data_IF_686575495323
#
_entry.id   IF_686575495323
#
_cell.length_a   1.000
_cell.length_b   1.000
_cell.length_c   1.000
_cell.angle_alpha   90.00
_cell.angle_beta   90.00
_cell.angle_gamma   90.00
#
_symmetry.space_group_name_H-M   'P 1'
#
loop_
_entity.id
_entity.type
_entity.pdbx_description
1 polymer ?
#
# COMPACT_ATOMS: atom_id res chain seq x y z
N UNK A 1 -5.57 64.81 37.83
CA UNK A 1 -5.77 64.56 39.01
C UNK A 1 -5.91 62.86 39.22
N UNK A 2 -4.80 62.63 39.68
CA UNK A 2 -5.46 61.15 40.42
C UNK A 2 -5.39 59.62 40.17
N UNK A 3 -5.02 58.61 40.19
CA UNK A 3 -3.49 58.17 40.49
C UNK A 3 -3.08 57.09 40.29
N UNK A 4 -2.12 56.81 40.20
CA UNK A 4 -1.40 55.47 39.50
C UNK A 4 -1.89 54.09 40.61
N UNK A 5 -2.19 53.61 40.47
CA UNK A 5 -0.81 51.78 41.26
C UNK A 5 -0.71 51.07 40.17
N UNK A 6 0.65 50.39 40.11
CA UNK A 6 1.63 49.48 39.54
C UNK A 6 1.49 48.39 40.63
N UNK A 7 1.33 47.29 40.35
CA UNK A 7 2.11 46.06 40.58
C UNK A 7 2.41 45.43 39.72
N UNK A 8 3.96 45.36 39.56
CA UNK A 8 4.85 44.43 38.98
C UNK A 8 4.79 42.63 40.13
N UNK A 9 5.67 42.24 39.13
CA UNK A 9 5.62 40.58 38.92
C UNK A 9 6.02 39.94 40.16
N UNK A 10 5.59 38.64 40.50
CA UNK A 10 6.77 37.52 41.17
C UNK A 10 6.99 36.46 40.34
N UNK A 11 8.25 36.35 40.12
CA UNK A 11 9.30 35.08 39.77
C UNK A 11 9.28 34.22 41.10
N UNK A 12 9.08 33.16 41.02
CA UNK A 12 10.55 31.96 41.19
C UNK A 12 9.85 30.49 41.30
N UNK A 13 10.98 29.43 41.46
CA UNK A 13 11.42 28.87 40.61
C UNK A 13 11.53 27.28 40.32
N UNK A 14 12.11 26.99 39.24
CA UNK A 14 11.93 25.64 39.14
C UNK A 14 12.85 24.41 40.27
N UNK A 15 12.28 23.73 40.39
CA UNK A 15 12.68 22.36 40.70
C UNK A 15 12.52 21.12 40.29
N UNK A 16 13.31 20.45 39.59
CA UNK A 16 12.86 19.16 39.77
C UNK A 16 13.89 18.04 41.13
N UNK A 17 13.06 17.09 41.64
CA UNK A 17 13.58 16.04 40.56
C UNK A 17 12.47 14.42 40.71
N UNK A 18 12.66 13.93 39.74
CA UNK A 18 12.13 12.60 39.93
C UNK A 18 12.08 11.76 41.00
N UNK A 19 10.96 10.78 41.42
CA UNK A 19 10.69 9.83 42.18
C UNK A 19 9.87 8.89 41.84
N UNK A 20 10.31 7.63 41.24
CA UNK A 20 9.90 6.31 41.05
C UNK A 20 8.89 6.10 42.30
N UNK A 21 7.47 5.21 42.09
CA UNK A 21 6.70 4.74 42.78
C UNK A 21 6.33 3.42 41.98
N UNK A 22 6.78 2.66 42.28
CA UNK A 22 6.41 1.21 41.90
C UNK A 22 4.98 1.14 42.82
N UNK A 23 3.70 0.57 42.59
CA UNK A 23 2.92 0.45 43.20
C UNK A 23 2.04 -1.01 42.38
N UNK A 24 2.46 -2.03 43.21
CA UNK A 24 2.49 -3.61 43.07
C UNK A 24 0.90 -3.47 42.76
N UNK A 25 -0.13 -3.89 41.84
CA UNK A 25 -1.31 -4.88 41.69
C UNK A 25 -1.37 -6.06 42.24
N UNK A 26 -2.25 -6.26 43.14
CA UNK A 26 -3.01 -7.81 44.24
C UNK A 26 -2.67 -8.78 43.08
N UNK A 27 -2.72 -9.92 42.86
CA UNK A 27 -3.01 -10.95 42.33
C UNK A 27 -4.41 -11.51 43.01
N UNK A 28 -5.56 -11.63 42.14
CA UNK A 28 -7.15 -12.11 42.53
C UNK A 28 -7.21 -13.14 41.62
N UNK A 29 -6.37 -14.95 41.67
CA UNK A 29 -7.18 -15.66 41.07
C UNK A 29 -8.45 -16.44 42.40
N UNK A 30 -9.42 -16.62 41.49
CA UNK A 30 -10.26 -17.91 41.97
C UNK A 30 -9.77 -19.06 41.57
N UNK A 31 -9.07 -19.83 42.04
CA UNK A 31 -9.58 -21.52 42.19
C UNK A 31 -11.04 -22.42 42.00
N UNK A 32 -11.38 -23.13 41.12
CA UNK A 32 -12.53 -23.53 41.33
C UNK A 32 -12.30 -25.31 40.68
N UNK A 33 -11.71 -26.36 41.08
CA UNK A 33 -11.68 -27.61 40.99
C UNK A 33 -12.68 -27.76 40.85
N UNK A 34 -13.37 -28.71 40.33
CA UNK A 34 -14.43 -29.97 40.12
C UNK A 34 -14.01 -30.83 38.44
N UNK A 35 -14.51 -32.19 38.46
CA UNK A 35 -13.23 -32.82 37.79
C UNK A 35 -13.82 -33.85 36.58
N UNK A 36 -13.48 -33.98 35.27
CA UNK A 36 -13.55 -34.94 34.74
C UNK A 36 -14.95 -36.07 35.25
N UNK A 37 -15.75 -36.83 34.51
CA UNK A 37 -15.82 -38.13 33.59
C UNK A 37 -15.53 -38.64 32.38
N UNK A 38 -14.89 -38.69 31.56
CA UNK A 38 -16.15 -39.69 30.20
C UNK A 38 -15.04 -40.24 29.28
N UNK A 39 -14.04 -41.02 30.12
CA UNK A 39 -13.35 -41.94 28.86
C UNK A 39 -14.32 -43.30 27.87
N UNK A 40 -14.17 -42.82 26.69
CA UNK A 40 -14.20 -43.84 25.78
C UNK A 40 -13.37 -43.78 24.52
N UNK A 41 -12.77 -44.96 24.59
CA UNK A 41 -11.99 -45.45 23.47
C UNK A 41 -12.74 -46.06 22.10
N UNK A 42 -12.19 -45.65 20.99
CA UNK A 42 -12.38 -47.06 20.07
C UNK A 42 -11.17 -46.52 19.18
N UNK A 43 -10.45 -47.59 19.08
CA UNK A 43 -9.29 -48.17 18.07
C UNK A 43 -10.16 -48.26 16.62
N UNK A 44 -9.80 -48.57 15.57
CA UNK A 44 -10.70 -48.51 14.53
C UNK A 44 -9.12 -48.85 13.49
N UNK A 45 -8.43 -49.68 13.29
CA UNK A 45 -7.36 -50.37 12.55
C UNK A 45 -8.06 -50.59 11.21
N UNK A 46 -8.58 -50.37 9.70
CA UNK A 46 -8.07 -51.18 8.87
C UNK A 46 -7.07 -51.32 7.62
N UNK A 47 -6.32 -51.83 7.81
CA UNK A 47 -5.38 -52.08 6.65
C UNK A 47 -6.08 -52.60 5.48
N UNK A 48 -6.20 -52.57 4.00
CA UNK A 48 -5.99 -53.74 3.15
C UNK A 48 -5.32 -53.10 1.84
N UNK A 49 -4.63 -53.44 1.21
CA UNK A 49 -3.53 -54.28 0.76
C UNK A 49 -4.28 -54.51 -0.65
N UNK A 50 -3.33 -54.24 -1.47
CA UNK A 50 -2.73 -55.25 -3.06
C UNK A 50 -4.58 -55.44 -3.90
N UNK A 51 -3.93 -54.98 -4.85
CA UNK A 51 -3.88 -56.08 -6.09
C UNK A 51 -3.14 -55.33 -6.99
N UNK A 52 -2.09 -55.83 -8.06
CA UNK A 52 -1.61 -55.36 -8.93
C UNK A 52 -2.06 -56.48 -10.11
N UNK A 53 -1.89 -55.90 -11.25
CA UNK A 53 -2.26 -56.67 -12.52
C UNK A 53 -1.34 -56.00 -13.77
N UNK A 54 -0.31 -57.00 -14.18
CA UNK A 54 0.46 -56.39 -15.47
C UNK A 54 -0.56 -57.13 -16.27
N UNK A 55 -0.26 -56.61 -17.35
CA UNK A 55 -0.35 -57.55 -18.67
C UNK A 55 0.86 -56.54 -19.97
N UNK A 56 1.30 -57.15 -20.88
CA UNK A 56 2.51 -57.16 -21.73
C UNK A 56 2.04 -57.38 -22.87
N UNK A 57 2.07 -56.20 -23.90
CA UNK A 57 1.38 -56.11 -25.35
C UNK A 57 2.64 -55.95 -26.10
N UNK A 58 3.51 -56.71 -26.80
CA UNK A 58 4.70 -56.04 -27.81
C UNK A 58 3.63 -56.17 -29.14
N UNK A 59 4.25 -55.36 -30.01
CA UNK A 59 4.05 -55.22 -30.87
C UNK A 59 4.67 -54.49 -31.99
N UNK A 60 5.67 -54.71 -32.72
CA UNK A 60 7.24 -54.64 -33.33
C UNK A 60 6.15 -54.21 -34.61
N UNK A 61 6.36 -53.19 -35.43
CA UNK A 61 6.40 -52.69 -36.91
C UNK A 61 7.34 -51.75 -37.17
N UNK A 62 8.41 -52.66 -38.01
CA UNK A 62 9.39 -51.66 -38.84
C UNK A 62 8.79 -51.13 -40.33
N UNK A 63 8.70 -49.33 -40.77
CA UNK A 63 8.75 -49.42 -41.62
C UNK A 63 9.78 -48.54 -42.25
N UNK A 64 10.71 -48.35 -43.63
CA UNK A 64 11.30 -48.15 -43.80
C UNK A 64 11.38 -46.23 -43.87
N UNK A 65 12.91 -45.57 -44.42
CA UNK A 65 13.32 -44.64 -45.18
C UNK A 65 12.70 -44.25 -46.22
N UNK A 66 12.56 -42.84 -46.20
CA UNK A 66 12.15 -42.22 -47.77
C UNK A 66 12.58 -41.09 -47.86
N UNK A 67 13.75 -40.80 -48.27
CA UNK A 67 14.27 -39.37 -48.35
C UNK A 67 14.26 -38.52 -48.95
N UNK A 68 13.34 -37.46 -48.68
CA UNK A 68 13.24 -36.49 -49.94
C UNK A 68 14.29 -35.10 -49.36
N UNK A 69 14.81 -34.22 -49.93
CA UNK A 69 15.15 -33.11 -49.71
C UNK A 69 14.36 -32.11 -49.91
N UNK A 70 13.55 -31.27 -49.10
CA UNK A 70 12.79 -30.14 -49.45
C UNK A 70 13.22 -29.10 -49.43
N UNK A 71 13.75 -28.11 -50.06
CA UNK A 71 14.13 -26.64 -50.05
C UNK A 71 13.82 -26.08 -49.66
N UNK A 72 14.74 -25.45 -48.53
CA UNK A 72 14.31 -24.66 -47.31
C UNK A 72 14.19 -23.10 -47.75
N UNK A 73 12.98 -22.86 -48.04
CA UNK A 73 11.97 -21.18 -48.11
C UNK A 73 12.77 -21.00 -46.55
N UNK A 74 13.29 -20.24 -46.23
CA UNK A 74 13.51 -19.60 -44.90
C UNK A 74 12.32 -18.71 -44.79
N UNK A 75 11.32 -18.78 -43.35
CA UNK A 75 10.62 -17.94 -43.10
C UNK A 75 11.24 -16.58 -42.83
N UNK A 76 10.56 -15.63 -43.27
CA UNK A 76 10.73 -14.24 -42.69
C UNK A 76 10.48 -13.85 -41.60
N UNK A 77 11.07 -14.42 -40.63
CA UNK A 77 10.87 -13.89 -39.32
C UNK A 77 10.70 -12.56 -39.02
N UNK A 78 9.23 -11.85 -38.72
CA UNK A 78 8.88 -11.05 -38.87
C UNK A 78 9.45 -10.92 -36.82
N UNK A 79 10.51 -10.04 -36.80
CA UNK A 79 10.58 -10.31 -34.70
C UNK A 79 9.95 -9.28 -34.26
N UNK A 80 8.64 -10.13 -34.25
CA UNK A 80 7.96 -9.07 -32.49
C UNK A 80 9.27 -9.34 -31.53
N UNK A 81 9.18 -7.84 -31.78
CA UNK A 81 10.42 -7.44 -30.47
C UNK A 81 10.43 -8.13 -29.01
N UNK A 82 10.77 -9.32 -28.79
CA UNK A 82 11.14 -9.99 -27.50
C UNK A 82 10.44 -8.93 -26.34
N UNK A 83 9.65 -9.27 -26.06
CA UNK A 83 9.19 -8.49 -24.52
C UNK A 83 10.65 -8.59 -23.34
N UNK A 84 11.08 -7.28 -23.02
CA UNK A 84 11.90 -7.16 -21.67
C UNK A 84 12.37 -8.31 -21.11
N UNK A 85 12.97 -9.39 -21.41
CA UNK A 85 12.97 -10.51 -20.37
C UNK A 85 14.31 -9.03 -19.24
N UNK A 86 13.68 -8.77 -18.34
CA UNK A 86 13.78 -7.83 -17.45
C UNK A 86 13.78 -7.84 -15.85
N UNK A 87 14.30 -8.01 -14.53
CA UNK A 87 14.25 -7.83 -13.18
C UNK A 87 13.82 -6.69 -13.13
N UNK A 88 12.32 -7.10 -12.83
CA UNK A 88 11.46 -5.81 -11.76
C UNK A 88 11.62 -5.96 -10.40
N UNK A 89 11.73 -4.86 -10.06
CA UNK A 89 11.75 -4.61 -8.27
C UNK A 89 10.78 -3.61 -8.15
N UNK A 90 9.21 -4.13 -7.25
CA UNK A 90 8.06 -3.27 -6.83
C UNK A 90 8.45 -2.43 -5.41
N UNK A 91 8.56 -1.55 -4.85
CA UNK A 91 9.21 -0.70 -3.72
C UNK A 91 7.81 -0.11 -3.16
N UNK A 92 7.84 -0.12 -1.69
CA UNK A 92 6.15 0.62 -1.77
C UNK A 92 5.72 0.06 -0.26
N UNK A 93 4.63 1.02 0.23
CA UNK A 93 3.83 0.44 1.17
C UNK A 93 2.39 -0.22 0.51
N UNK A 94 1.77 0.04 1.61
CA UNK A 94 0.15 -0.44 1.41
C UNK A 94 -0.47 -0.62 0.13
N UNK A 95 -0.38 0.42 -0.19
CA UNK A 95 -1.02 0.75 -2.14
C UNK A 95 -0.19 0.00 -2.82
N UNK A 96 1.17 -0.46 -3.10
CA UNK A 96 2.07 -1.40 -3.63
C UNK A 96 1.99 -2.64 -2.98
N UNK A 97 1.46 -3.22 -2.11
CA UNK A 97 1.60 -4.67 -1.59
C UNK A 97 -0.06 -4.83 -1.56
N UNK A 98 -0.82 -4.39 -2.06
CA UNK A 98 -2.88 -5.15 -1.84
C UNK A 98 -2.64 -5.50 -0.70
N UNK A 99 -3.20 -5.30 0.10
CA UNK A 99 -3.66 -5.90 1.48
C UNK A 99 -4.72 -6.55 1.38
N UNK A 100 -5.63 -7.11 1.91
CA UNK A 100 -6.84 -8.28 2.71
C UNK A 100 -7.34 -8.49 0.88
N UNK A 101 -6.76 -7.90 -0.26
CA UNK A 101 -6.87 -8.32 -1.85
C UNK A 101 -6.45 -10.03 -1.90
N UNK A 102 -7.84 -10.56 -2.37
CA UNK A 102 -7.78 -12.35 -2.17
C UNK A 102 -6.24 -12.63 -2.94
N UNK A 103 -5.86 -13.59 -2.90
CA UNK A 103 -4.64 -14.40 -2.41
C UNK A 103 -3.20 -13.73 -2.53
N UNK A 104 -3.22 -13.96 -0.85
CA UNK A 104 -1.67 -13.19 -0.38
C UNK A 104 -0.88 -13.96 -1.25
N UNK A 105 0.58 -13.29 -0.79
CA UNK A 105 1.79 -13.68 -1.57
C UNK A 105 2.85 -13.40 -0.08
N UNK A 106 3.86 -14.09 -0.40
CA UNK A 106 4.90 -14.01 0.29
C UNK A 106 4.88 -14.59 1.36
N UNK A 107 6.51 -14.61 2.22
CA UNK A 107 6.89 -15.16 3.03
C UNK A 107 5.73 -14.73 4.53
N UNK A 108 5.29 -15.30 5.58
CA UNK A 108 4.47 -14.82 6.48
C UNK A 108 5.19 -13.83 7.39
N UNK A 109 5.34 -12.73 6.50
CA UNK A 109 6.29 -11.58 7.22
C UNK A 109 5.19 -10.00 7.62
N UNK A 110 3.50 -10.41 7.33
CA UNK A 110 2.98 -9.16 8.10
C UNK A 110 2.71 -7.72 6.69
N UNK A 111 3.28 -7.74 5.87
CA UNK A 111 3.60 -6.87 4.49
C UNK A 111 2.22 -6.86 3.84
N UNK A 112 1.54 -7.80 3.85
CA UNK A 112 -0.36 -7.84 3.70
C UNK A 112 0.01 -7.77 1.76
N UNK A 113 0.88 -8.59 1.34
CA UNK A 113 1.24 -8.56 -0.12
C UNK A 113 -0.18 -9.62 -1.07
N UNK A 114 -0.36 -9.08 -1.70
CA UNK A 114 -1.29 -9.58 -2.60
C UNK A 114 -0.69 -10.40 -4.35
N UNK A 115 -1.14 -11.31 -4.99
CA UNK A 115 -0.46 -11.60 -6.47
C UNK A 115 -1.53 -10.65 -7.25
N UNK A 116 -2.53 -10.24 -6.64
CA UNK A 116 -3.77 -9.28 -7.57
C UNK A 116 -3.14 -7.92 -7.58
N UNK A 117 -1.93 -7.74 -6.60
CA UNK A 117 -1.63 -6.29 -6.64
C UNK A 117 -1.41 -5.69 -7.70
N UNK A 118 -1.16 -4.59 -8.14
CA UNK A 118 -0.61 -4.40 -9.76
C UNK A 118 0.95 -4.14 -9.77
N UNK A 119 2.09 -4.59 -8.83
CA UNK A 119 2.75 -5.34 -9.41
C UNK A 119 3.23 -6.93 -9.96
N UNK A 120 1.85 -7.20 -9.39
CA UNK A 120 2.25 -8.78 -9.81
C UNK A 120 1.34 -8.57 -11.98
N UNK A 121 0.44 -7.74 -11.51
CA UNK A 121 0.19 -7.45 -13.21
C UNK A 121 0.72 -7.19 -13.48
N UNK A 122 1.48 -5.84 -13.49
CA UNK A 122 2.66 -5.08 -14.41
C UNK A 122 3.57 -6.47 -14.77
N UNK A 123 3.71 -7.46 -13.89
CA UNK A 123 4.93 -8.21 -13.98
C UNK A 123 3.98 -9.56 -15.34
N UNK A 124 3.26 -9.38 -14.80
CA UNK A 124 2.50 -10.67 -15.61
C UNK A 124 2.26 -9.96 -17.39
N UNK A 125 1.84 -8.94 -17.27
CA UNK A 125 1.04 -7.69 -18.68
C UNK A 125 2.52 -7.78 -19.63
N UNK A 126 3.81 -7.65 -18.67
CA UNK A 126 5.12 -7.33 -19.44
C UNK A 126 6.35 -8.47 -19.40
N UNK A 127 5.81 -9.27 -18.97
CA UNK A 127 6.67 -10.88 -18.95
C UNK A 127 8.10 -10.36 -18.43
N UNK A 128 7.62 -9.77 -16.93
CA UNK A 128 9.14 -9.43 -16.34
C UNK A 128 9.10 -10.38 -14.80
N UNK A 129 10.47 -10.52 -14.38
CA UNK A 129 10.70 -11.28 -13.26
C UNK A 129 10.22 -10.48 -12.11
N UNK A 130 9.36 -10.56 -11.46
CA UNK A 130 8.69 -9.90 -10.24
C UNK A 130 9.96 -10.14 -8.69
N UNK A 131 10.40 -9.01 -8.16
CA UNK A 131 10.92 -9.14 -6.51
C UNK A 131 10.10 -7.87 -6.27
N UNK A 132 9.28 -8.59 -5.26
CA UNK A 132 8.04 -7.61 -4.75
C UNK A 132 8.79 -7.12 -2.91
N UNK A 133 8.89 -6.18 -2.61
CA UNK A 133 9.87 -5.70 -1.66
C UNK A 133 8.70 -4.91 -0.74
N UNK A 134 7.55 -4.37 -1.13
CA UNK A 134 6.61 -3.74 -0.90
C UNK A 134 5.91 -4.15 0.65
N UNK A 135 5.77 -3.38 1.38
CA UNK A 135 5.38 -3.53 2.72
C UNK A 135 4.59 -2.62 3.18
N UNK A 136 3.14 -3.38 3.95
CA UNK A 136 1.89 -2.22 4.26
C UNK A 136 2.37 -1.35 5.74
N UNK A 137 2.10 -0.59 5.71
CA UNK A 137 2.70 0.54 6.69
C UNK A 137 4.47 1.03 6.85
N UNK A 138 4.95 1.19 5.50
CA UNK A 138 6.36 0.80 5.05
C UNK A 138 6.29 2.43 4.75
N UNK A 139 7.53 3.46 5.44
CA UNK A 139 7.69 4.88 4.99
C UNK A 139 9.12 4.54 4.46
N UNK A 140 9.55 5.73 4.30
CA UNK A 140 11.22 5.87 3.12
C UNK A 140 11.76 5.43 4.31
N UNK A 141 12.30 5.47 5.10
CA UNK A 141 12.88 4.58 6.05
C UNK A 141 13.14 3.43 6.10
N UNK A 142 11.85 2.65 5.50
CA UNK A 142 11.73 1.05 5.24
C UNK A 142 12.45 0.51 4.01
N UNK A 143 12.69 1.75 3.14
CA UNK A 143 13.62 1.37 1.98
C UNK A 143 15.05 1.18 2.34
N UNK A 144 15.65 1.81 3.29
CA UNK A 144 17.18 1.63 4.06
C UNK A 144 17.73 0.65 5.36
N UNK A 145 16.39 0.45 6.10
CA UNK A 145 16.24 -0.32 7.13
C UNK A 145 15.27 -1.21 7.06
N UNK A 146 15.70 -2.51 7.77
CA UNK A 146 14.12 -3.44 7.98
C UNK A 146 13.28 -2.98 8.81
N UNK A 147 12.14 -3.78 8.63
CA UNK A 147 10.64 -2.92 9.12
C UNK A 147 10.26 -4.30 9.57
N UNK A 148 10.09 -4.05 11.48
CA UNK A 148 9.52 -4.82 11.97
C UNK A 148 7.27 -4.79 11.74
N UNK A 149 6.92 -6.26 11.64
CA UNK A 149 5.76 -6.00 11.61
C UNK A 149 5.13 -7.08 12.56
N UNK A 150 3.84 -7.16 12.76
CA UNK A 150 3.50 -8.43 14.06
C UNK A 150 3.82 -9.74 13.58
N UNK A 151 3.77 -10.22 12.29
CA UNK A 151 4.33 -11.68 12.06
C UNK A 151 5.68 -11.65 11.62
N UNK A 152 7.01 -11.00 12.13
CA UNK A 152 8.44 -10.72 11.81
C UNK A 152 9.17 -9.36 11.43
N UNK A 153 9.98 -9.80 10.77
CA UNK A 153 11.31 -8.04 9.91
C UNK A 153 11.26 -8.59 9.16
N UNK A 154 10.69 -7.28 8.20
CA UNK A 154 11.26 -7.51 6.57
C UNK A 154 12.49 -6.86 6.27
N UNK A 155 13.50 -7.21 5.34
CA UNK A 155 14.59 -6.55 4.95
C UNK A 155 14.38 -5.28 4.28
N UNK A 156 15.48 -4.49 4.25
CA UNK A 156 15.72 -3.48 3.82
C UNK A 156 14.71 -3.40 2.49
N UNK A 157 13.83 -2.53 1.84
CA UNK A 157 13.44 -2.80 0.14
C UNK A 157 14.59 -2.38 -0.44
N UNK A 158 15.31 -1.76 -0.67
CA UNK A 158 16.36 -1.48 -1.51
C UNK A 158 17.48 -2.71 -1.60
N UNK A 159 17.19 -3.69 -0.77
CA UNK A 159 18.51 -4.74 -0.55
C UNK A 159 18.25 -5.39 -1.78
N UNK A 160 16.98 -5.84 -2.54
CA UNK A 160 16.86 -6.41 -3.57
C UNK A 160 17.20 -5.71 -5.13
N UNK A 161 17.45 -4.52 -5.05
CA UNK A 161 18.18 -3.96 -5.76
C UNK A 161 19.69 -4.43 -6.51
N UNK A 162 19.78 -4.29 -7.78
CA UNK A 162 20.92 -4.68 -8.00
C UNK A 162 21.59 -3.75 -10.04
N UNK A 163 22.56 -3.79 -10.16
CA UNK A 163 22.97 -3.68 -11.58
C UNK A 163 22.14 -4.72 -12.95
N UNK A 164 21.61 -5.63 -12.38
CA UNK A 164 20.67 -6.50 -13.11
C UNK A 164 19.58 -6.09 -13.32
N UNK A 165 19.08 -4.92 -11.80
CA UNK A 165 17.56 -5.02 -12.14
C UNK A 165 17.46 -3.37 -13.35
N UNK A 166 15.97 -3.93 -13.85
CA UNK A 166 15.81 -3.36 -15.33
C UNK A 166 14.99 -2.34 -14.82
N UNK A 167 13.72 -2.92 -13.91
CA UNK A 167 12.31 -2.11 -14.14
C UNK A 167 12.50 -1.80 -12.23
N UNK A 168 12.42 -0.48 -12.09
CA UNK A 168 11.53 -0.27 -10.31
C UNK A 168 10.32 0.42 -10.26
N UNK A 169 9.16 0.74 -9.68
CA UNK A 169 8.25 1.03 -9.03
C UNK A 169 8.15 1.30 -7.71
N UNK A 170 8.16 2.39 -7.76
CA UNK A 170 8.38 2.69 -6.18
C UNK A 170 6.48 4.12 -5.93
N UNK A 171 5.91 3.48 -4.92
CA UNK A 171 4.84 3.99 -4.36
C UNK A 171 4.94 3.87 -2.42
N UNK A 172 5.49 5.12 -2.32
CA UNK A 172 5.92 5.51 -1.11
C UNK A 172 5.51 6.75 -0.44
N UNK A 173 5.54 6.93 0.68
CA UNK A 173 5.16 8.63 1.34
C UNK A 173 4.16 8.67 2.22
N UNK A 174 2.47 8.11 1.69
CA UNK A 174 1.61 8.41 2.77
C UNK A 174 1.72 8.20 3.81
N UNK A 175 3.19 6.83 4.59
CA UNK A 175 2.60 6.71 6.10
C UNK A 175 3.88 8.02 6.23
N UNK A 176 4.86 8.45 5.77
CA UNK A 176 5.50 9.06 6.49
C UNK A 176 4.54 10.71 6.84
N UNK A 177 4.01 10.78 5.43
CA UNK A 177 3.00 12.34 5.79
C UNK A 177 2.38 11.60 7.12
N UNK A 178 2.21 10.93 7.75
CA UNK A 178 1.03 10.22 8.75
C UNK A 178 -0.49 10.00 7.92
N UNK A 179 -0.60 9.72 7.06
CA UNK A 179 -1.97 9.29 6.30
C UNK A 179 -3.29 9.03 7.17
N UNK A 180 -2.80 7.94 7.45
CA UNK A 180 -3.54 6.97 8.14
C UNK A 180 -4.14 8.08 9.65
N UNK A 181 -3.23 8.20 10.80
CA UNK A 181 -3.35 9.36 11.76
C UNK A 181 -4.51 10.80 11.17
N UNK A 182 -4.12 11.56 10.02
CA UNK A 182 -4.55 12.38 9.35
C UNK A 182 -6.39 12.19 9.39
N UNK A 183 -6.74 10.77 8.52
CA UNK A 183 -7.97 10.33 8.44
C UNK A 183 -8.69 9.56 9.66
N UNK A 184 -7.19 9.14 10.83
CA UNK A 184 -8.33 8.58 12.05
C UNK A 184 -8.88 9.95 12.61
N UNK A 185 -7.72 11.14 12.52
CA UNK A 185 -8.07 12.42 13.42
C UNK A 185 -9.43 13.10 12.95
N UNK A 186 -9.47 13.12 11.78
CA UNK A 186 -10.55 13.62 11.25
C UNK A 186 -11.94 12.78 11.06
N UNK A 187 -11.75 11.58 11.14
CA UNK A 187 -12.62 10.92 11.75
C UNK A 187 -13.59 11.30 13.07
N UNK A 188 -12.64 11.33 14.19
CA UNK A 188 -12.97 11.36 15.47
C UNK A 188 -13.37 13.01 15.60
N UNK A 189 -12.92 13.97 14.97
CA UNK A 189 -13.38 15.47 14.91
C UNK A 189 -14.71 15.51 14.38
N UNK A 190 -15.15 14.61 13.16
CA UNK A 190 -16.08 14.88 12.37
C UNK A 190 -17.10 13.99 12.52
N UNK A 191 -17.25 13.24 12.85
CA UNK A 191 -18.39 11.91 13.34
C UNK A 191 -19.73 12.09 13.71
N UNK A 192 -19.30 13.15 14.57
CA UNK A 192 -20.96 13.91 14.87
C UNK A 192 -21.57 14.93 13.83
N UNK A 193 -20.57 15.77 13.41
CA UNK A 193 -20.86 16.66 12.23
C UNK A 193 -21.48 15.96 11.48
N UNK A 194 -20.81 15.28 11.11
CA UNK A 194 -20.76 14.02 10.01
C UNK A 194 -22.19 13.56 9.83
N UNK A 195 -22.80 12.83 11.04
CA UNK A 195 -23.94 12.30 10.86
C UNK A 195 -25.54 13.27 11.15
N UNK A 196 -25.53 14.19 11.27
CA UNK A 196 -26.22 15.39 11.33
C UNK A 196 -27.06 15.26 10.47
N UNK A 197 -28.46 15.40 10.34
CA UNK A 197 -29.19 15.61 9.02
C UNK A 197 -29.41 17.56 8.87
N UNK A 198 -28.87 17.60 7.44
CA UNK A 198 -29.38 18.58 6.62
C UNK A 198 -28.30 20.06 6.25
N UNK A 199 -28.58 20.73 5.58
CA UNK A 199 -27.67 21.66 5.12
C UNK A 199 -26.46 22.14 6.36
N UNK A 200 -26.22 22.13 7.80
CA UNK A 200 -26.03 22.88 9.09
C UNK A 200 -24.57 22.71 8.65
N UNK A 201 -24.38 21.30 8.09
CA UNK A 201 -22.82 20.75 8.06
C UNK A 201 -22.25 20.46 7.26
N UNK A 202 -22.80 21.08 5.88
CA UNK A 202 -22.10 20.92 4.94
C UNK A 202 -20.74 22.69 4.50
N UNK A 203 -20.74 23.30 5.25
CA UNK A 203 -19.39 23.79 5.81
C UNK A 203 -18.65 24.10 6.89
N UNK A 204 -18.64 23.19 7.73
CA UNK A 204 -17.97 22.70 8.88
C UNK A 204 -16.45 22.07 8.30
N UNK A 205 -16.27 22.29 8.65
CA UNK A 205 -14.12 21.71 8.69
C UNK A 205 -13.70 21.44 10.40
N UNK A 206 -14.27 20.83 11.20
CA UNK A 206 -13.02 20.78 12.17
C UNK A 206 -11.66 20.05 11.84
N UNK A 207 -11.97 19.10 11.05
CA UNK A 207 -10.46 19.03 10.84
C UNK A 207 -9.34 19.77 10.30
N UNK A 208 -9.69 20.63 9.33
CA UNK A 208 -9.14 21.39 8.83
C UNK A 208 -8.72 22.27 9.81
N UNK A 209 -9.76 22.59 10.52
CA UNK A 209 -9.47 23.57 11.59
C UNK A 209 -8.04 23.21 12.48
N UNK A 210 -8.42 21.88 12.80
CA UNK A 210 -7.45 21.17 13.17
C UNK A 210 -5.97 21.26 13.15
N UNK A 211 -5.66 21.04 11.71
CA UNK A 211 -4.66 20.63 10.94
C UNK A 211 -4.17 22.06 10.63
N UNK A 212 -5.03 23.26 10.46
CA UNK A 212 -4.40 24.81 9.76
C UNK A 212 -4.32 25.90 11.21
N UNK A 213 -3.61 25.62 12.20
CA UNK A 213 -3.79 26.47 13.34
C UNK A 213 -2.97 27.88 13.02
N UNK A 214 -3.83 28.65 13.27
CA UNK A 214 -3.65 30.13 12.98
C UNK A 214 -2.88 30.21 11.37
N UNK A 215 -3.48 29.88 10.59
CA UNK A 215 -3.22 29.37 8.95
C UNK A 215 -2.33 29.08 8.22
N UNK A 216 -1.76 27.88 9.69
CA UNK A 216 -0.55 27.04 9.09
C UNK A 216 -0.57 25.90 8.98
N UNK A 217 -0.89 25.60 7.47
CA UNK A 217 -1.33 24.28 7.13
C UNK A 217 -0.20 23.01 7.74
N UNK A 218 -0.50 22.27 8.46
CA UNK A 218 0.56 21.68 9.32
C UNK A 218 0.56 20.29 8.41
N UNK A 219 -0.41 19.47 7.41
CA UNK A 219 -0.36 18.60 6.47
C UNK A 219 0.65 19.27 5.42
N UNK A 220 0.81 19.80 4.98
CA UNK A 220 1.62 20.66 3.83
C UNK A 220 2.72 20.64 4.21
N UNK A 221 2.93 21.05 5.82
CA UNK A 221 4.71 20.91 6.11
C UNK A 221 5.02 19.83 6.32
N UNK A 222 4.32 18.74 6.60
CA UNK A 222 4.53 17.19 6.30
C UNK A 222 5.27 16.69 5.35
N UNK A 223 4.49 17.04 3.96
CA UNK A 223 4.04 16.59 2.60
C UNK A 223 6.06 17.58 2.49
N UNK A 224 6.66 18.50 2.87
CA UNK A 224 7.53 19.54 2.08
C UNK A 224 8.64 18.39 2.87
N UNK A 225 8.55 18.06 4.12
CA UNK A 225 9.30 17.40 4.71
C UNK A 225 9.98 15.84 4.30
N UNK A 226 8.39 15.13 3.54
CA UNK A 226 9.04 13.84 2.99
C UNK A 226 9.69 13.98 1.70
N UNK A 227 9.98 15.30 0.85
CA UNK A 227 9.99 15.51 -0.22
C UNK A 227 11.57 15.33 -0.28
N UNK A 228 11.96 16.07 0.74
CA UNK A 228 13.83 15.81 0.77
C UNK A 228 14.15 14.06 1.15
N UNK A 229 13.44 13.63 1.64
CA UNK A 229 13.33 12.26 1.69
C UNK A 229 13.55 11.25 0.64
N UNK A 230 12.66 11.34 0.13
CA UNK A 230 12.05 10.65 -0.98
C UNK A 230 13.62 11.19 -2.18
N UNK A 231 13.89 12.94 -2.69
CA UNK A 231 15.19 12.65 -3.50
C UNK A 231 16.15 11.72 -2.44
N UNK A 232 16.60 11.66 -1.69
CA UNK A 232 17.71 10.92 -1.43
C UNK A 232 17.14 9.30 -1.56
N UNK A 233 15.83 9.00 -0.85
CA UNK A 233 15.92 7.27 -1.59
C UNK A 233 16.19 6.93 -3.17
N UNK A 234 15.59 8.16 -4.09
CA UNK A 234 15.60 7.76 -5.22
C UNK A 234 16.93 7.88 -5.95
N UNK A 235 17.88 9.02 -5.29
CA UNK A 235 19.42 8.67 -5.26
C UNK A 235 20.12 7.33 -5.35
N UNK A 236 19.95 6.73 -4.14
CA UNK A 236 20.23 5.06 -3.58
C UNK A 236 19.71 4.58 -4.96
N UNK A 237 18.06 4.91 -5.11
CA UNK A 237 17.67 3.65 -6.07
C UNK A 237 19.06 3.36 -7.09
N UNK A 238 18.95 5.06 -8.01
CA UNK A 238 19.42 4.97 -8.82
C UNK A 238 20.97 4.26 -9.00
N UNK A 239 21.87 4.59 -7.67
CA UNK A 239 22.88 4.12 -7.56
C UNK A 239 22.81 2.75 -7.24
N UNK A 240 22.37 1.55 -6.80
CA UNK A 240 22.11 0.43 -6.87
C UNK A 240 21.46 -0.35 -8.15
N UNK A 241 20.70 0.17 -8.83
CA UNK A 241 20.15 0.32 -9.97
C UNK A 241 20.07 0.68 -11.14
N UNK A 242 21.82 1.29 -11.40
CA UNK A 242 21.81 2.35 -12.59
C UNK A 242 21.33 1.71 -13.85
N UNK A 243 21.17 1.31 -14.14
CA UNK A 243 20.31 0.54 -15.38
C UNK A 243 19.26 0.26 -15.37
N UNK A 244 18.17 0.63 -14.40
CA UNK A 244 16.83 0.87 -14.58
C UNK A 244 16.03 1.68 -14.67
N UNK A 245 14.92 1.86 -15.22
CA UNK A 245 13.70 2.77 -15.24
C UNK A 245 13.04 2.61 -13.80
N UNK A 246 13.00 4.02 -13.32
CA UNK A 246 12.51 3.98 -12.53
C UNK A 246 11.35 5.13 -12.35
N UNK A 247 10.13 4.23 -11.84
CA UNK A 247 8.96 5.02 -11.82
C UNK A 247 8.34 5.29 -10.42
N UNK A 248 8.27 6.44 -9.83
CA UNK A 248 7.28 6.67 -8.90
C UNK A 248 5.88 7.23 -9.03
N UNK A 249 4.55 5.79 -8.18
CA UNK A 249 3.64 5.92 -8.53
C UNK A 249 2.74 6.58 -7.56
N UNK A 250 1.93 7.59 -8.17
CA UNK A 250 0.92 7.98 -7.30
C UNK A 250 0.17 7.77 -6.29
N UNK A 251 -0.58 8.53 -5.93
CA UNK A 251 -2.04 7.82 -4.67
C UNK A 251 -3.07 7.68 -5.72
N UNK A 252 -3.96 6.99 -6.27
CA UNK A 252 -5.01 7.17 -6.53
C UNK A 252 -6.04 8.12 -5.73
N UNK A 253 -7.17 8.41 -6.39
CA UNK A 253 -8.20 9.22 -6.07
C UNK A 253 -8.68 8.59 -5.13
N UNK A 254 -8.70 9.19 -3.35
CA UNK A 254 -9.05 8.43 -2.27
C UNK A 254 -10.54 8.88 -1.62
N UNK A 255 -10.77 10.56 -1.95
CA UNK A 255 -11.62 11.12 -1.74
C UNK A 255 -12.25 12.21 -3.01
N UNK A 256 -13.88 12.34 -2.93
CA UNK A 256 -13.72 13.11 -4.10
C UNK A 256 -13.66 14.71 -3.84
N UNK A 257 -13.25 15.53 -5.01
CA UNK A 257 -13.14 16.83 -4.95
C UNK A 257 -14.35 17.96 -4.05
N UNK A 258 -15.64 17.24 -4.30
CA UNK A 258 -16.86 17.37 -3.20
C UNK A 258 -17.22 16.55 -2.66
N UNK A 259 -17.29 16.74 -1.56
CA UNK A 259 -17.33 15.65 -0.49
C UNK A 259 -19.06 15.27 -0.05
N UNK A 260 -19.71 16.32 -0.56
CA UNK A 260 -21.33 16.11 -0.22
C UNK A 260 -22.25 14.81 -0.29
N UNK A 261 -21.56 13.82 -1.01
CA UNK A 261 -22.11 12.04 -0.92
C UNK A 261 -21.80 11.72 -0.09
N UNK A 262 -20.90 11.86 0.36
CA UNK A 262 -19.91 10.59 1.33
C UNK A 262 -19.77 10.94 2.56
N UNK A 263 -20.07 12.08 3.08
CA UNK A 263 -20.01 12.64 4.93
C UNK A 263 -20.46 11.19 5.72
N UNK A 264 -21.61 10.82 5.13
CA UNK A 264 -22.29 9.80 6.02
C UNK A 264 -21.48 8.16 5.90
N UNK A 265 -20.94 8.06 4.71
CA UNK A 265 -20.30 7.14 4.56
C UNK A 265 -19.00 6.66 4.82
N UNK A 266 -17.94 7.67 5.02
CA UNK A 266 -16.76 8.33 5.86
C UNK A 266 -16.77 8.78 7.29
N UNK A 267 -17.95 9.12 7.82
CA UNK A 267 -18.08 9.84 9.26
C UNK A 267 -17.43 10.74 9.26
N UNK A 268 -16.78 11.78 7.89
CA UNK A 268 -15.81 13.14 7.84
C UNK A 268 -17.24 14.32 6.96
N UNK A 269 -17.05 15.38 7.78
CA UNK A 269 -17.23 15.92 6.98
C UNK A 269 -17.57 16.14 5.52
N UNK A 270 -18.65 16.80 4.73
CA UNK A 270 -17.92 17.67 3.28
C UNK A 270 -16.82 18.11 3.18
N UNK A 271 -16.60 18.92 3.97
CA UNK A 271 -15.90 20.31 3.77
C UNK A 271 -14.17 19.48 4.14
N UNK A 272 -14.16 18.82 5.23
CA UNK A 272 -13.24 17.48 5.49
C UNK A 272 -12.82 16.77 4.78
N UNK A 273 -13.77 16.34 3.85
CA UNK A 273 -13.28 15.39 2.33
C UNK A 273 -12.79 16.10 1.50
N UNK A 274 -13.49 17.29 0.67
CA UNK A 274 -12.46 18.57 0.14
C UNK A 274 -11.35 18.77 0.91
N UNK A 275 -11.11 19.00 1.69
CA UNK A 275 -9.80 19.34 2.45
C UNK A 275 -8.79 18.19 1.95
N UNK A 276 -9.03 17.06 2.63
CA UNK A 276 -8.55 15.91 2.36
C UNK A 276 -8.23 15.34 1.07
N UNK A 277 -8.55 15.43 0.06
CA UNK A 277 -8.64 15.87 -1.31
C UNK A 277 -7.58 16.52 -2.07
N UNK A 278 -7.38 17.71 -1.47
CA UNK A 278 -6.60 18.89 -1.35
C UNK A 278 -5.07 18.69 -1.17
N UNK A 279 -4.89 17.81 0.25
CA UNK A 279 -4.19 17.48 0.60
C UNK A 279 -3.55 16.11 -0.17
N UNK A 280 -4.25 15.50 -0.49
CA UNK A 280 -3.75 14.44 -1.28
C UNK A 280 -3.17 14.78 -2.81
N UNK A 281 -3.95 15.55 -3.62
CA UNK A 281 -3.57 16.57 -4.87
C UNK A 281 -1.94 16.89 -4.46
N UNK A 282 -1.69 17.35 -2.86
CA UNK A 282 -0.60 18.13 -2.70
C UNK A 282 0.57 17.04 -2.75
N UNK A 283 0.12 15.82 -1.99
CA UNK A 283 1.21 14.46 -1.99
C UNK A 283 1.51 14.25 -3.34
N UNK A 284 0.92 14.01 -4.18
CA UNK A 284 1.06 13.13 -5.35
C UNK A 284 1.47 14.54 -6.49
N UNK A 285 1.44 15.87 -6.35
CA UNK A 285 2.30 16.94 -6.99
C UNK A 285 3.83 16.67 -6.26
N UNK A 286 3.81 16.73 -5.20
CA UNK A 286 5.15 16.80 -4.55
C UNK A 286 5.74 15.31 -5.30
N UNK A 287 5.28 14.28 -5.46
CA UNK A 287 6.08 13.01 -5.62
C UNK A 287 6.08 13.07 -7.18
N UNK A 288 5.43 13.62 -8.10
CA UNK A 288 5.50 14.12 -9.68
C UNK A 288 6.59 14.95 -9.62
N UNK A 289 6.63 16.09 -8.66
CA UNK A 289 8.01 16.83 -9.11
C UNK A 289 9.00 16.35 -9.00
N UNK A 290 8.78 15.66 -7.59
CA UNK A 290 10.50 14.87 -7.19
C UNK A 290 10.93 13.81 -7.87
N UNK A 291 10.44 12.73 -8.65
CA UNK A 291 10.18 11.81 -9.59
C UNK A 291 11.01 12.66 -10.52
N UNK A 292 10.60 13.76 -11.29
CA UNK A 292 10.90 14.49 -12.22
C UNK A 292 12.32 15.13 -12.10
N UNK A 293 12.84 15.47 -11.02
CA UNK A 293 13.81 16.00 -10.71
C UNK A 293 14.77 15.19 -10.64
N UNK A 294 14.53 14.26 -9.97
CA UNK A 294 15.36 12.65 -10.18
C UNK A 294 15.92 12.41 -11.50
N UNK A 295 14.82 12.98 -12.57
CA UNK A 295 15.03 12.42 -14.33
C UNK A 295 14.28 11.04 -14.36
N UNK A 296 13.27 10.49 -13.37
CA UNK A 296 12.82 9.57 -13.52
C UNK A 296 10.90 9.37 -13.62
N UNK A 297 10.33 8.69 -14.23
CA UNK A 297 8.97 8.30 -14.62
C UNK A 297 8.11 8.78 -13.32
N UNK A 298 6.94 9.67 -13.72
CA UNK A 298 5.75 9.70 -12.59
C UNK A 298 4.55 9.08 -13.08
N UNK A 299 4.15 7.81 -12.58
CA UNK A 299 2.70 7.55 -12.93
C UNK A 299 1.42 8.12 -12.18
N UNK A 300 0.92 8.40 -13.06
CA UNK A 300 -0.65 9.33 -12.82
C UNK A 300 -1.38 7.98 -12.44
N UNK A 301 -1.64 7.93 -11.40
CA UNK A 301 -3.06 6.91 -11.14
C UNK A 301 -4.19 7.37 -10.74
N UNK A 302 -4.19 8.76 -9.97
CA UNK A 302 -5.46 9.53 -9.62
C UNK A 302 -6.68 10.23 -10.46
N UNK A 303 -5.60 10.55 -11.78
CA UNK A 303 -6.32 10.97 -12.74
C UNK A 303 -7.20 9.71 -13.51
N UNK A 304 -6.22 8.73 -13.25
CA UNK A 304 -7.50 7.41 -14.07
C UNK A 304 -8.60 7.25 -12.67
N UNK A 305 -8.21 7.37 -11.57
CA UNK A 305 -9.28 6.96 -10.83
C UNK A 305 -10.45 7.93 -10.13
N UNK A 306 -9.98 8.58 -10.99
CA UNK A 306 -10.93 9.91 -10.69
C UNK A 306 -12.65 9.18 -10.62
N UNK A 307 -13.63 9.51 -10.02
CA UNK A 307 -14.95 9.20 -9.72
C UNK A 307 -14.83 7.77 -9.67
N UNK A 308 -13.77 7.11 -9.20
CA UNK A 308 -14.17 5.80 -8.38
C UNK A 308 -12.98 5.77 -6.89
N UNK A 309 -13.34 6.63 -6.30
CA UNK A 309 -13.20 6.98 -4.84
C UNK A 309 -13.76 6.23 -3.81
N UNK A 310 -13.54 5.90 -2.24
CA UNK A 310 -14.29 5.67 -1.83
C UNK A 310 -15.46 5.92 -1.45
N UNK A 311 -15.88 7.11 -2.14
CA UNK A 311 -17.62 7.29 -2.03
C UNK A 311 -18.61 6.97 -3.38
N UNK A 312 -17.60 6.48 -4.06
CA UNK A 312 -18.53 5.56 -5.50
C UNK A 312 -18.91 4.73 -4.88
N UNK A 313 -20.75 4.19 -5.45
CA UNK A 313 -21.21 2.84 -5.52
C UNK A 313 -19.90 1.70 -5.68
N UNK A 314 -20.55 0.50 -5.03
CA UNK A 314 -19.68 -0.41 -5.01
C UNK A 314 -19.28 -1.11 -5.99
N UNK A 315 -20.20 -1.08 -6.96
CA UNK A 315 -20.03 -1.02 -8.43
C UNK A 315 -18.87 -0.90 -9.67
N UNK A 316 -18.12 -0.01 -8.86
CA UNK A 316 -17.56 1.54 -9.57
C UNK A 316 -16.34 1.78 -9.33
N UNK A 317 -16.27 1.48 -7.67
CA UNK A 317 -15.21 1.82 -6.88
C UNK A 317 -14.11 0.95 -7.02
N UNK A 318 -12.99 1.98 -7.02
CA UNK A 318 -11.89 1.97 -6.76
C UNK A 318 -10.60 1.05 -5.71
N UNK A 319 -11.12 2.07 -4.65
CA UNK A 319 -11.17 2.35 -3.53
C UNK A 319 -12.24 2.01 -2.27
N UNK A 320 -11.34 1.39 -1.48
CA UNK A 320 -12.97 0.77 -0.75
C UNK A 320 -13.16 1.70 0.68
N UNK A 321 -14.28 2.01 1.13
CA UNK A 321 -14.25 3.47 2.06
C UNK A 321 -13.81 2.31 3.42
N UNK A 322 -14.00 3.04 4.80
CA UNK A 322 -13.30 3.23 5.91
C UNK A 322 -13.94 1.57 6.62
N UNK A 323 -15.36 0.94 5.70
CA UNK A 323 -16.01 0.06 5.91
C UNK A 323 -16.07 -0.78 4.91
N UNK A 324 -14.92 -1.78 4.42
CA UNK A 324 -14.84 -2.13 2.99
C UNK A 324 -15.99 -3.56 3.19
N UNK A 325 -17.15 -2.96 1.64
CA UNK A 325 -17.30 -4.28 1.14
C UNK A 325 -17.28 -5.16 -0.10
N UNK A 326 -15.98 -4.56 -1.01
CA UNK A 326 -15.28 -6.09 -1.50
C UNK A 326 -13.96 -6.08 -0.58
N UNK A 327 -13.20 -7.30 -1.14
CA UNK A 327 -12.06 -7.69 -0.26
C UNK A 327 -10.82 -6.61 -0.63
N UNK A 328 -10.08 -5.38 0.78
CA UNK A 328 -9.40 -4.89 0.54
C UNK A 328 -9.27 -4.60 1.95
N UNK A 329 -7.84 -3.76 2.31
CA UNK A 329 -7.86 -2.93 3.92
C UNK A 329 -8.30 -1.36 3.30
N UNK A 330 -9.43 -1.09 4.56
CA UNK A 330 -9.74 -0.12 4.61
C UNK A 330 -9.42 1.62 4.19
N UNK A 331 -10.04 2.08 2.76
CA UNK A 331 -9.37 3.53 2.49
C UNK A 331 -8.32 2.66 0.80
N UNK A 332 -8.13 1.46 0.64
CA UNK A 332 -6.95 0.68 -0.02
C UNK A 332 -7.65 0.51 -1.41
N UNK A 333 -6.86 0.55 -2.51
CA UNK A 333 -7.28 -0.06 -3.85
C UNK A 333 -7.94 -1.48 -3.62
N UNK A 334 -9.46 -1.88 -4.05
CA UNK A 334 -9.74 -3.00 -4.43
C UNK A 334 -8.96 -3.67 -5.49
N UNK A 335 -9.32 -4.85 -5.88
CA UNK A 335 -8.91 -5.81 -7.15
C UNK A 335 -9.13 -4.89 -8.10
N UNK A 336 -10.17 -4.08 -8.66
CA UNK A 336 -10.74 -2.94 -9.76
C UNK A 336 -9.47 -1.85 -9.63
N UNK A 337 -8.98 -1.36 -8.68
CA UNK A 337 -8.48 -0.43 -8.75
C UNK A 337 -7.02 -0.75 -8.57
N UNK A 338 -6.30 -1.92 -7.94
CA UNK A 338 -4.75 -2.57 -8.20
C UNK A 338 -4.68 -2.63 -9.83
N UNK A 339 -5.70 -3.07 -10.71
CA UNK A 339 -5.73 -3.49 -12.15
C UNK A 339 -5.49 -2.02 -13.05
N UNK A 340 -6.25 -1.00 -12.34
CA UNK A 340 -6.40 0.32 -13.00
C UNK A 340 -5.01 1.12 -12.78
N UNK A 341 -4.65 0.74 -11.91
CA UNK A 341 -3.69 0.97 -11.17
C UNK A 341 -2.22 0.54 -12.23
N UNK A 342 -2.08 -1.34 -12.10
CA UNK A 342 -1.54 -1.61 -13.60
C UNK A 342 -1.44 -1.31 -14.49
N UNK A 343 -2.06 -0.74 -15.02
CA UNK A 343 -3.15 -0.23 -16.29
C UNK A 343 -2.06 1.12 -16.98
N UNK A 344 -2.21 2.05 -15.55
CA UNK A 344 -1.44 3.42 -15.85
C UNK A 344 0.09 3.48 -15.94
N UNK A 345 0.51 1.73 -14.94
CA UNK A 345 2.00 1.62 -15.12
C UNK A 345 2.26 1.15 -16.18
N UNK A 346 1.60 0.41 -16.89
CA UNK A 346 2.30 -0.26 -18.37
C UNK A 346 2.08 0.87 -19.67
N UNK A 347 1.33 1.53 -19.14
CA UNK A 347 0.97 2.37 -20.31
C UNK A 347 1.98 3.60 -20.13
N UNK A 348 2.45 4.04 -18.81
CA UNK A 348 3.24 5.22 -18.68
C UNK A 348 5.15 4.60 -19.41
N UNK A 349 5.07 3.05 -19.09
CA UNK A 349 6.33 2.26 -19.44
C UNK A 349 6.61 2.36 -21.08
N UNK A 350 5.38 1.74 -21.57
CA UNK A 350 4.92 1.79 -23.08
C UNK A 350 5.12 3.45 -23.75
N UNK A 351 4.81 4.48 -23.24
CA UNK A 351 5.30 5.53 -23.62
C UNK A 351 6.77 5.77 -23.53
N UNK A 352 6.90 5.24 -23.24
CA UNK A 352 8.72 5.75 -22.81
C UNK A 352 9.71 4.91 -23.86
N UNK A 353 9.37 3.44 -24.31
CA UNK A 353 9.85 2.64 -25.22
C UNK A 353 9.84 2.92 -27.05
#
# INVERSE_FOLDING_TARGET
MIHRKILEPLCCPVNEPANEIEDALPDHSPHDDNPDPGRALLKGRRRAACTALSIAGIALMLAACSSVPDSATAPIGTSAGAAPHGSYVALGDSYTAGPDIPYPTGPTGGCGQSNSSYPYLVARTLGLQLTDMSCSSATIASLTAPQPTGDGTNPAQLSALSTATRLVTLGIGGNDVGWTRIITRCTELDIIPALMPGSATSGLTPCQDYYTPGGTDQIQQKIQAVAGQLAQALTQIRQRAPHARVYVVGYPDLFPAAGNACAHTLGITAGDIAFLNTEELRLNAMLQKDARAAGDGYVDTYTRSMGRNSCTPEASRWIEPLIPAAPAAPLHPNAAGEQGMADAIVQAIKATL
#
